data_IF_323496914427
#
_entry.id   IF_323496914427
#
_cell.length_a   1.000
_cell.length_b   1.000
_cell.length_c   1.000
_cell.angle_alpha   90.00
_cell.angle_beta   90.00
_cell.angle_gamma   90.00
#
_symmetry.space_group_name_H-M   'P 1'
#
loop_
_entity.id
_entity.type
_entity.pdbx_description
1 polymer ?
#
# COMPACT_ATOMS: atom_id res chain seq x y z
N UNK A 1 4.05 6.45 36.64
CA UNK A 1 3.79 6.22 35.24
C UNK A 1 4.65 5.09 34.50
N UNK A 2 4.47 3.76 34.43
CA UNK A 2 5.20 2.82 33.82
C UNK A 2 5.55 3.16 32.52
N UNK A 3 6.67 2.95 32.13
CA UNK A 3 7.42 3.33 30.72
C UNK A 3 6.75 3.15 29.91
N UNK A 4 5.25 1.99 29.95
CA UNK A 4 4.47 1.66 28.51
C UNK A 4 3.37 2.74 28.56
N UNK A 5 3.02 3.18 29.84
CA UNK A 5 1.73 3.93 29.73
C UNK A 5 2.57 5.38 29.25
N UNK A 6 3.40 5.79 29.39
CA UNK A 6 4.47 6.94 28.52
C UNK A 6 4.11 6.65 26.89
N UNK A 7 4.78 5.58 26.43
CA UNK A 7 4.64 5.34 25.03
C UNK A 7 3.37 5.51 24.44
N UNK A 8 2.25 4.75 24.88
CA UNK A 8 0.47 4.58 24.74
C UNK A 8 0.14 6.51 24.90
N UNK A 9 0.69 7.08 25.60
CA UNK A 9 0.48 8.60 25.56
C UNK A 9 1.20 9.34 24.73
N UNK A 10 2.09 9.03 24.16
CA UNK A 10 3.02 9.98 23.37
C UNK A 10 2.62 9.03 21.87
N UNK A 11 1.37 8.03 21.11
CA UNK A 11 1.20 7.88 20.43
C UNK A 11 0.19 9.38 19.38
N UNK A 12 0.46 9.10 17.87
CA UNK A 12 -0.35 10.51 16.99
C UNK A 12 -1.66 9.62 17.03
N UNK A 13 -2.81 10.52 18.26
CA UNK A 13 -4.22 10.17 18.20
C UNK A 13 -4.78 10.41 17.02
N UNK A 14 -4.27 11.02 16.49
CA UNK A 14 -4.79 11.67 15.20
C UNK A 14 -5.09 11.02 13.82
N UNK A 15 -3.74 10.70 13.82
CA UNK A 15 -3.44 9.22 12.88
C UNK A 15 -4.42 8.23 13.14
N UNK A 16 -4.55 7.63 14.70
CA UNK A 16 -5.15 6.34 14.85
C UNK A 16 -6.73 6.91 14.76
N UNK A 17 -7.28 7.86 15.11
CA UNK A 17 -8.80 8.37 15.04
C UNK A 17 -9.22 8.18 13.27
N UNK A 18 -7.71 8.78 12.35
CA UNK A 18 -8.26 8.76 11.03
C UNK A 18 -8.39 7.68 10.31
N UNK A 19 -7.66 6.61 10.69
CA UNK A 19 -7.27 4.79 10.36
C UNK A 19 -8.47 4.27 11.05
N UNK A 20 -9.15 4.59 12.01
CA UNK A 20 -10.57 4.28 12.52
C UNK A 20 -11.15 4.13 12.00
N UNK A 21 -12.13 5.46 11.45
CA UNK A 21 -12.55 6.10 10.72
C UNK A 21 -12.45 5.69 9.34
N UNK A 22 -11.08 5.47 8.81
CA UNK A 22 -11.21 4.69 7.44
C UNK A 22 -11.71 3.37 7.49
N UNK A 23 -11.42 2.85 8.53
CA UNK A 23 -11.51 1.21 9.07
C UNK A 23 -12.64 1.02 8.76
N UNK A 24 -13.60 1.78 9.63
CA UNK A 24 -15.27 1.92 10.30
C UNK A 24 -15.79 2.11 9.00
N UNK A 25 -15.49 2.94 8.23
CA UNK A 25 -16.16 3.13 6.31
C UNK A 25 -15.78 2.08 5.99
N UNK A 26 -14.54 1.36 5.61
CA UNK A 26 -14.07 0.58 5.05
C UNK A 26 -15.21 -0.75 5.29
N UNK A 27 -15.24 -0.97 6.40
CA UNK A 27 -16.33 -2.10 6.77
C UNK A 27 -17.67 -2.17 6.44
N UNK A 28 -18.00 -0.50 6.46
CA UNK A 28 -19.70 0.03 6.07
C UNK A 28 -19.65 -0.51 4.25
N UNK A 29 -18.29 -0.01 3.58
CA UNK A 29 -18.71 -0.09 2.27
C UNK A 29 -18.72 -1.28 1.81
N UNK A 30 -17.92 -2.41 2.39
CA UNK A 30 -17.86 -3.37 2.25
C UNK A 30 -19.24 -4.63 2.69
N UNK A 31 -19.96 -4.32 3.74
CA UNK A 31 -21.13 -4.75 3.83
C UNK A 31 -22.28 -4.17 3.20
N UNK A 32 -22.29 -3.05 2.51
CA UNK A 32 -23.09 -2.55 1.01
C UNK A 32 -22.91 -3.53 -0.18
N UNK A 33 -21.39 -3.46 -0.53
CA UNK A 33 -21.06 -3.98 -1.43
C UNK A 33 -21.15 -5.62 -1.71
N UNK A 34 -21.24 -6.00 -0.43
CA UNK A 34 -21.56 -7.69 -0.10
C UNK A 34 -22.63 -7.98 -0.23
N UNK A 35 -24.08 -7.32 -0.38
CA UNK A 35 -25.36 -7.64 -1.64
C UNK A 35 -25.31 -8.22 -3.03
N UNK A 36 -25.68 -9.23 -3.38
CA UNK A 36 -25.70 -9.96 -4.56
C UNK A 36 -27.43 -10.89 -4.42
N UNK A 37 -26.99 -10.89 -5.82
CA UNK A 37 -28.66 -11.45 -6.10
C UNK A 37 -28.32 -12.78 -7.00
N UNK A 38 -28.84 -14.31 -6.10
CA UNK A 38 -28.89 -15.50 -6.84
C UNK A 38 -29.70 -15.67 -8.00
N UNK A 39 -29.33 -16.95 -8.26
CA UNK A 39 -30.25 -17.08 -9.38
C UNK A 39 -31.74 -17.62 -10.03
N UNK A 40 -31.81 -17.52 -9.06
CA UNK A 40 -33.33 -16.90 -8.15
C UNK A 40 -33.86 -15.84 -8.09
N UNK A 41 -33.19 -14.72 -8.02
CA UNK A 41 -33.31 -13.35 -8.03
C UNK A 41 -33.32 -13.11 -6.86
N UNK A 42 -33.44 -13.81 -5.66
CA UNK A 42 -33.60 -13.27 -4.33
C UNK A 42 -32.25 -12.70 -3.69
N UNK A 43 -32.17 -11.57 -3.38
CA UNK A 43 -31.33 -10.94 -2.78
C UNK A 43 -30.50 -11.59 -1.21
N UNK A 44 -29.70 -12.13 -1.37
CA UNK A 44 -28.66 -12.44 -0.66
C UNK A 44 -27.29 -11.22 -0.32
N UNK A 45 -27.06 -12.06 0.98
CA UNK A 45 -25.57 -11.09 1.91
C UNK A 45 -24.34 -12.11 1.82
N UNK A 46 -23.62 -11.44 1.33
CA UNK A 46 -21.54 -12.22 1.59
C UNK A 46 -21.59 -12.02 3.01
N UNK A 47 -20.87 -12.93 4.10
CA UNK A 47 -20.71 -12.28 4.84
C UNK A 47 -19.29 -11.56 5.34
N UNK A 48 -18.62 -11.52 3.90
CA UNK A 48 -17.49 -10.69 3.90
C UNK A 48 -17.00 -9.25 4.75
N UNK A 49 -17.61 -8.52 5.02
CA UNK A 49 -17.33 -7.73 6.08
C UNK A 49 -17.29 -8.21 7.21
N UNK A 50 -18.46 -9.51 8.05
CA UNK A 50 -17.14 -10.41 8.71
C UNK A 50 -16.30 -10.86 8.86
N UNK A 51 -15.65 -11.28 8.46
CA UNK A 51 -14.58 -11.65 7.74
C UNK A 51 -13.47 -10.48 7.64
N UNK A 52 -13.79 -9.59 7.39
CA UNK A 52 -12.73 -8.01 6.91
C UNK A 52 -12.79 -7.68 8.74
N UNK A 53 -13.64 -7.55 9.28
CA UNK A 53 -13.56 -7.57 10.82
C UNK A 53 -12.88 -8.29 11.87
N UNK A 54 -12.52 -9.41 11.50
CA UNK A 54 -11.60 -10.53 11.96
C UNK A 54 -10.75 -10.12 11.60
N UNK A 55 -9.93 -9.87 10.40
CA UNK A 55 -8.90 -9.68 10.04
C UNK A 55 -8.31 -8.30 10.54
N UNK A 56 -9.27 -6.93 10.96
CA UNK A 56 -8.78 -5.80 11.81
C UNK A 56 -8.77 -6.20 13.09
N UNK A 57 -9.02 -7.22 13.62
CA UNK A 57 -9.20 -7.82 14.50
C UNK A 57 -7.88 -8.20 15.24
N UNK A 58 -7.46 -9.17 14.35
CA UNK A 58 -5.99 -10.01 14.07
C UNK A 58 -4.65 -9.09 13.79
N UNK A 59 -4.94 -7.56 12.91
CA UNK A 59 -3.90 -6.64 12.45
C UNK A 59 -3.80 -6.03 13.62
N UNK A 60 -4.64 -5.65 14.78
CA UNK A 60 -4.69 -4.88 15.47
C UNK A 60 -3.43 -5.05 17.03
N UNK A 61 -3.38 -6.56 17.42
CA UNK A 61 -2.19 -6.90 17.72
C UNK A 61 -0.84 -6.53 17.07
N UNK A 62 -0.44 -6.96 16.12
CA UNK A 62 0.83 -6.31 15.22
C UNK A 62 0.75 -5.08 15.41
N UNK A 63 -0.26 -4.10 14.96
CA UNK A 63 -0.31 -2.43 15.21
C UNK A 63 0.44 -2.34 16.16
N UNK A 64 -0.57 -2.98 17.57
CA UNK A 64 0.16 -2.39 18.92
C UNK A 64 1.52 -2.75 19.03
N UNK A 65 1.54 -3.70 18.64
CA UNK A 65 2.75 -4.03 18.65
C UNK A 65 4.28 -3.59 18.01
N UNK A 66 4.05 -3.75 16.71
CA UNK A 66 4.96 -2.64 16.12
C UNK A 66 5.19 -0.96 16.84
N UNK A 67 3.84 -0.33 16.81
CA UNK A 67 3.70 1.06 17.66
C UNK A 67 4.50 0.71 18.72
N UNK A 68 4.84 -0.29 19.79
CA UNK A 68 5.25 -0.14 21.38
C UNK A 68 6.36 -0.49 20.96
N UNK A 69 7.25 -1.43 20.20
CA UNK A 69 8.23 -1.80 19.91
C UNK A 69 9.40 -0.47 19.11
N UNK A 70 10.60 -0.51 20.33
CA UNK A 70 11.34 0.76 18.95
C UNK A 70 11.57 0.45 17.75
N UNK A 71 11.00 0.79 17.10
CA UNK A 71 11.83 1.04 15.38
C UNK A 71 13.20 0.34 14.86
N UNK A 72 14.52 1.09 15.77
CA UNK A 72 15.89 0.68 15.79
C UNK A 72 15.94 -0.98 15.42
N UNK A 73 15.29 -1.56 15.83
CA UNK A 73 15.61 -3.15 16.04
C UNK A 73 15.30 -3.47 14.38
N UNK A 74 14.48 -2.67 13.48
CA UNK A 74 14.88 -2.76 12.03
C UNK A 74 16.29 -3.42 11.50
N UNK A 75 16.91 -2.49 12.12
CA UNK A 75 18.22 -2.63 11.47
C UNK A 75 18.70 -4.63 11.77
N UNK A 76 18.42 -5.21 12.06
CA UNK A 76 18.52 -6.29 12.31
C UNK A 76 17.48 -7.09 11.77
N UNK A 77 16.18 -6.97 11.99
CA UNK A 77 15.27 -7.75 11.03
C UNK A 77 15.34 -7.47 9.60
N UNK A 78 15.99 -6.34 8.89
CA UNK A 78 15.79 -6.15 7.62
C UNK A 78 16.03 -7.73 6.69
N UNK A 79 17.14 -7.82 6.94
CA UNK A 79 17.21 -9.06 6.41
C UNK A 79 16.80 -9.82 6.71
N UNK A 80 16.50 -10.82 7.81
CA UNK A 80 15.95 -12.31 7.65
C UNK A 80 13.83 -11.74 7.25
N UNK A 81 13.50 -10.24 7.55
CA UNK A 81 12.32 -9.95 6.68
C UNK A 81 12.76 -9.81 5.50
N UNK A 82 13.28 -9.54 5.26
CA UNK A 82 13.74 -9.28 3.28
C UNK A 82 13.70 -11.03 3.07
N UNK A 83 14.62 -11.95 3.48
CA UNK A 83 14.70 -12.81 2.73
C UNK A 83 13.17 -14.16 2.93
N UNK A 84 12.78 -13.43 4.23
CA UNK A 84 11.09 -14.13 4.30
C UNK A 84 10.12 -14.01 3.12
N UNK A 85 10.54 -12.64 2.72
CA UNK A 85 9.76 -11.70 1.56
C UNK A 85 10.27 -12.33 -0.26
N UNK A 86 11.32 -12.80 -0.08
CA UNK A 86 11.70 -13.00 -1.36
C UNK A 86 11.45 -14.81 -1.04
N UNK A 87 11.43 -15.24 -0.15
CA UNK A 87 11.23 -17.07 0.19
C UNK A 87 10.10 -17.23 -0.21
N UNK A 88 8.76 -16.42 0.94
CA UNK A 88 7.42 -16.08 0.08
C UNK A 88 7.65 -15.94 -1.87
N UNK A 89 7.88 -15.22 -2.29
CA UNK A 89 8.07 -14.70 -3.80
C UNK A 89 7.83 -16.53 -4.26
N UNK A 90 9.31 -16.71 -4.07
CA UNK A 90 9.77 -18.23 -4.53
C UNK A 90 8.47 -19.62 -4.25
N UNK A 91 8.29 -19.67 -2.72
CA UNK A 91 7.38 -20.98 -3.20
C UNK A 91 6.14 -19.65 -3.52
N UNK A 92 5.81 -19.25 -3.84
CA UNK A 92 4.41 -18.30 -4.73
C UNK A 92 4.56 -19.18 -6.14
N UNK A 93 5.97 -18.91 -6.67
CA UNK A 93 6.31 -19.37 -8.14
C UNK A 93 6.18 -20.88 -8.22
N UNK A 94 6.61 -21.47 -6.90
CA UNK A 94 6.66 -23.20 -7.32
C UNK A 94 5.25 -23.44 -6.82
N UNK A 95 4.47 -23.49 -5.62
CA UNK A 95 3.24 -23.78 -5.05
C UNK A 95 2.02 -22.80 -5.28
N UNK A 96 1.84 -21.65 -5.79
CA UNK A 96 1.12 -20.77 -5.77
C UNK A 96 -0.89 -21.16 -6.76
N UNK A 97 -1.07 -20.62 -6.06
CA UNK A 97 -2.73 -20.74 -6.83
C UNK A 97 -3.20 -20.04 -7.93
N UNK A 98 -3.50 -20.45 -9.29
CA UNK A 98 -3.71 -19.45 -10.03
C UNK A 98 -4.98 -18.96 -10.35
N UNK A 99 -5.78 -17.90 -9.83
CA UNK A 99 -6.83 -17.20 -9.82
C UNK A 99 -7.11 -16.73 -10.62
N UNK A 100 -7.96 -16.53 -12.13
CA UNK A 100 -8.59 -15.74 -12.37
C UNK A 100 -7.36 -15.56 -13.58
N UNK A 101 -6.27 -16.62 -14.25
CA UNK A 101 -5.08 -16.26 -14.67
C UNK A 101 -4.25 -15.43 -14.08
N UNK A 102 -3.94 -15.46 -12.66
CA UNK A 102 -3.27 -14.75 -11.99
C UNK A 102 -2.43 -15.46 -10.93
N UNK A 103 -1.22 -15.64 -10.79
CA UNK A 103 -0.43 -16.56 -9.72
C UNK A 103 -0.03 -15.54 -8.94
N UNK A 104 -0.93 -14.94 -8.12
CA UNK A 104 -0.80 -14.12 -6.96
C UNK A 104 -1.01 -15.05 -5.63
N UNK A 105 -1.34 -15.93 -5.15
CA UNK A 105 -2.36 -16.43 -3.80
C UNK A 105 -1.61 -17.72 -3.65
N UNK A 106 -0.88 -17.50 -2.28
CA UNK A 106 -0.78 -19.03 -1.68
C UNK A 106 -1.80 -19.42 -0.65
N UNK A 107 -2.24 -20.79 -0.60
CA UNK A 107 -3.15 -20.93 0.17
C UNK A 107 -2.30 -21.73 1.53
N UNK A 108 -2.40 -20.98 2.55
CA UNK A 108 -2.10 -21.72 3.67
C UNK A 108 -2.78 -21.90 5.14
N UNK A 109 -2.83 -23.28 5.41
CA UNK A 109 -3.78 -23.50 6.03
C UNK A 109 -5.35 -22.71 6.19
N UNK A 110 -5.16 -22.93 4.96
CA UNK A 110 -6.70 -22.45 4.21
C UNK A 110 -6.77 -21.35 4.61
N UNK A 111 -5.95 -20.45 4.28
CA UNK A 111 -5.77 -18.77 4.55
C UNK A 111 -5.23 -18.40 3.49
N UNK A 112 -5.66 -17.73 2.33
CA UNK A 112 -5.23 -17.50 1.26
C UNK A 112 -4.30 -16.00 1.58
N UNK A 113 -3.15 -16.19 1.48
CA UNK A 113 -1.82 -14.94 1.52
C UNK A 113 -1.43 -14.61 0.37
N UNK A 114 -1.34 -13.39 0.15
CA UNK A 114 -0.42 -12.63 -0.54
C UNK A 114 0.88 -12.42 -0.75
N UNK A 115 2.14 -12.84 -0.93
CA UNK A 115 2.94 -12.76 -0.33
C UNK A 115 3.67 -11.89 -1.14
N UNK A 116 3.10 -10.98 -1.92
CA UNK A 116 3.83 -10.05 -3.08
C UNK A 116 3.38 -8.54 -1.82
N UNK A 117 2.64 -8.78 -1.03
CA UNK A 117 2.64 -7.59 0.26
C UNK A 117 3.26 -7.85 0.87
N UNK A 118 3.94 -8.36 1.53
CA UNK A 118 4.34 -8.91 2.76
C UNK A 118 6.38 -8.76 2.06
N UNK A 119 6.72 -8.85 0.73
CA UNK A 119 7.68 -8.67 0.19
C UNK A 119 7.38 -7.33 -0.23
N UNK A 120 6.65 -5.98 -0.51
CA UNK A 120 6.89 -4.67 -0.09
C UNK A 120 7.09 -4.14 1.07
N UNK A 121 6.66 -4.58 1.81
CA UNK A 121 6.71 -4.56 3.30
C UNK A 121 8.36 -4.76 3.79
N UNK A 122 8.47 -5.64 3.51
CA UNK A 122 10.30 -6.18 4.28
C UNK A 122 10.93 -5.28 3.30
N UNK A 123 10.88 -5.11 1.72
CA UNK A 123 11.53 -4.23 0.97
C UNK A 123 11.54 -2.91 1.53
N UNK A 124 10.32 -2.42 2.06
CA UNK A 124 10.55 -0.99 2.68
C UNK A 124 11.51 -0.73 4.11
N UNK A 125 11.42 -1.84 4.32
CA UNK A 125 12.29 -1.68 5.70
C UNK A 125 13.46 -1.99 5.43
N UNK A 126 13.87 -2.82 4.46
CA UNK A 126 15.23 -3.03 4.04
C UNK A 126 15.96 -1.79 3.50
N UNK A 127 14.62 -1.26 2.29
CA UNK A 127 15.58 -0.05 1.77
C UNK A 127 15.99 1.52 2.84
N UNK A 128 14.93 1.35 3.87
CA UNK A 128 15.04 2.45 4.93
C UNK A 128 16.74 2.19 5.23
N UNK A 129 16.78 0.71 5.81
CA UNK A 129 18.31 0.50 6.31
C UNK A 129 19.62 1.17 5.17
N UNK A 130 19.05 0.28 4.11
CA UNK A 130 20.21 0.33 2.81
C UNK A 130 20.51 2.40 2.68
N UNK A 131 19.15 2.86 2.58
CA UNK A 131 19.60 4.48 2.13
C UNK A 131 19.97 5.08 3.58
N UNK A 132 19.84 4.71 4.76
CA UNK A 132 19.69 5.50 6.21
C UNK A 132 20.94 5.05 7.01
N UNK A 133 21.13 4.08 6.80
CA UNK A 133 22.68 3.57 7.66
C UNK A 133 23.27 2.70 7.09
N UNK A 134 23.44 2.23 5.88
CA UNK A 134 24.55 1.62 5.46
C UNK A 134 25.63 2.76 4.79
N UNK A 135 25.35 3.89 4.30
CA UNK A 135 26.27 5.34 4.45
C UNK A 135 27.21 5.28 6.03
N UNK A 136 26.54 4.82 6.94
CA UNK A 136 27.10 5.34 8.30
C UNK A 136 28.35 4.14 8.86
N UNK A 137 27.38 3.13 8.27
CA UNK A 137 28.23 1.61 8.67
C UNK A 137 29.19 1.53 7.93
N UNK A 138 29.28 1.55 6.57
CA UNK A 138 30.59 1.52 5.52
C UNK A 138 30.73 2.83 4.94
N UNK A 139 31.70 3.62 4.59
CA UNK A 139 32.22 4.79 3.87
C UNK A 139 31.97 4.87 2.77
N UNK A 140 32.07 3.48 1.75
CA UNK A 140 32.53 3.78 0.84
C UNK A 140 30.76 3.27 0.04
N UNK A 141 30.33 3.23 0.36
CA UNK A 141 28.31 3.59 0.19
C UNK A 141 27.96 4.89 0.51
N UNK A 142 28.89 6.04 1.09
CA UNK A 142 28.49 7.35 0.71
C UNK A 142 28.98 7.91 -0.45
N UNK A 143 29.07 6.70 -1.72
CA UNK A 143 28.88 7.29 -3.03
C UNK A 143 27.66 7.21 -3.06
N UNK A 144 27.01 7.92 -4.19
CA UNK A 144 25.54 7.70 -4.48
C UNK A 144 24.95 6.42 -5.22
N UNK A 145 25.96 6.07 -6.13
CA UNK A 145 25.69 5.16 -7.47
C UNK A 145 25.95 3.68 -6.70
N UNK A 146 26.95 3.37 -5.79
CA UNK A 146 26.50 2.39 -4.79
C UNK A 146 26.02 1.82 -4.13
N UNK A 147 25.17 3.12 -3.49
CA UNK A 147 23.68 2.64 -2.46
C UNK A 147 22.43 2.70 -3.82
N UNK A 148 23.06 3.24 -5.15
CA UNK A 148 21.62 2.50 -6.01
C UNK A 148 21.78 1.25 -6.24
N UNK A 149 23.02 0.87 -6.77
CA UNK A 149 23.31 -0.56 -7.06
C UNK A 149 22.42 -1.02 -6.34
N UNK A 150 22.84 -1.34 -4.92
CA UNK A 150 22.32 -2.20 -3.93
C UNK A 150 20.89 -1.93 -3.72
N UNK A 151 20.48 -0.89 -3.39
CA UNK A 151 19.08 -0.71 -3.58
C UNK A 151 18.25 -1.03 -4.35
N UNK A 152 18.70 -0.50 -5.91
CA UNK A 152 18.19 -1.57 -6.99
C UNK A 152 17.78 -2.63 -6.96
N UNK A 153 18.98 -3.76 -7.11
CA UNK A 153 19.21 -5.15 -5.80
C UNK A 153 18.22 -5.40 -5.61
N UNK A 154 17.71 -4.64 -4.26
CA UNK A 154 16.71 -5.17 -3.14
C UNK A 154 15.57 -4.58 -3.59
N UNK A 155 14.96 -3.93 -4.88
CA UNK A 155 13.99 -3.20 -4.95
C UNK A 155 13.61 -4.17 -6.15
N UNK A 156 14.45 -4.23 -7.35
CA UNK A 156 14.64 -5.21 -8.54
C UNK A 156 14.28 -6.53 -8.43
N UNK A 157 14.97 -7.18 -7.49
CA UNK A 157 14.64 -8.82 -7.56
C UNK A 157 13.24 -8.84 -7.58
N UNK A 158 12.41 -8.47 -6.06
CA UNK A 158 11.10 -9.06 -5.87
C UNK A 158 9.81 -7.98 -6.55
N UNK A 159 10.13 -7.02 -7.56
CA UNK A 159 9.41 -6.28 -8.13
C UNK A 159 9.07 -6.92 -9.63
N UNK A 160 10.83 -7.83 -10.12
CA UNK A 160 10.89 -8.71 -10.90
C UNK A 160 10.11 -10.13 -11.18
N UNK A 161 9.99 -10.23 -9.94
CA UNK A 161 9.30 -11.72 -9.68
C UNK A 161 7.82 -11.34 -10.07
N UNK A 162 7.48 -10.33 -9.59
CA UNK A 162 6.27 -10.06 -9.14
C UNK A 162 4.91 -9.39 -10.04
N UNK A 163 6.16 -8.68 -11.00
CA UNK A 163 5.44 -8.36 -12.30
C UNK A 163 4.66 -9.18 -13.51
N UNK A 164 5.25 -9.88 -13.83
CA UNK A 164 4.98 -10.76 -14.56
C UNK A 164 3.63 -11.68 -14.19
N UNK A 165 3.86 -12.28 -12.57
CA UNK A 165 2.13 -12.39 -12.50
C UNK A 165 1.23 -11.43 -11.79
N UNK A 166 1.37 -10.84 -10.82
CA UNK A 166 0.92 -9.37 -10.27
C UNK A 166 1.42 -8.18 -10.79
N UNK A 167 1.06 -7.34 -11.91
CA UNK A 167 1.40 -6.13 -12.46
C UNK A 167 1.02 -5.28 -10.89
N UNK A 168 -0.14 -4.77 -10.86
CA UNK A 168 -0.25 -3.88 -9.33
C UNK A 168 0.68 -3.72 -8.88
N UNK A 169 1.03 -4.85 -7.92
CA UNK A 169 1.78 -5.36 -6.97
C UNK A 169 3.11 -4.92 -7.42
N UNK A 170 3.90 -5.35 -8.61
CA UNK A 170 4.61 -4.45 -9.39
C UNK A 170 5.19 -3.27 -9.20
N UNK A 171 4.31 -2.51 -10.33
CA UNK A 171 4.34 -1.30 -10.15
C UNK A 171 4.63 -0.42 -8.63
N UNK A 172 4.12 -0.62 -7.72
CA UNK A 172 3.73 -0.25 -6.12
C UNK A 172 5.73 0.09 -6.03
N UNK A 173 6.64 -0.81 -6.66
CA UNK A 173 7.69 -0.47 -6.16
C UNK A 173 8.28 0.54 -7.22
N UNK A 174 7.79 1.30 -8.14
CA UNK A 174 8.07 2.67 -8.31
C UNK A 174 7.98 3.68 -7.69
N UNK A 175 6.71 3.97 -7.59
CA UNK A 175 6.50 5.09 -6.01
C UNK A 175 7.48 4.93 -5.36
N UNK A 176 7.49 3.78 -4.57
CA UNK A 176 8.47 3.73 -2.89
C UNK A 176 9.66 4.07 -3.20
N UNK A 177 10.15 3.12 -3.88
CA UNK A 177 12.13 3.57 -4.53
C UNK A 177 11.86 5.12 -4.80
N UNK A 178 11.14 5.39 -5.54
CA UNK A 178 11.73 7.09 -6.12
C UNK A 178 11.41 7.50 -4.58
N UNK A 179 10.34 7.69 -3.81
CA UNK A 179 9.98 8.44 -2.86
C UNK A 179 10.98 8.38 -1.96
N UNK A 180 11.38 7.12 -1.69
CA UNK A 180 13.06 7.09 -0.85
C UNK A 180 14.05 7.49 -0.63
N UNK A 181 14.11 7.02 -2.56
CA UNK A 181 15.61 7.88 -2.80
C UNK A 181 15.50 9.03 -2.69
N UNK A 182 14.34 10.18 -2.85
CA UNK A 182 14.58 11.54 -2.84
C UNK A 182 14.86 11.69 -1.87
N UNK A 183 14.41 11.22 -0.68
CA UNK A 183 14.58 11.35 1.17
C UNK A 183 15.76 10.97 1.43
N UNK A 184 16.33 9.94 0.89
CA UNK A 184 17.83 9.12 0.77
C UNK A 184 18.83 9.74 0.79
N UNK A 185 18.74 11.24 0.69
CA UNK A 185 20.23 11.37 0.18
C UNK A 185 20.57 11.67 -1.26
N UNK A 186 19.80 10.91 -2.08
CA UNK A 186 20.30 10.61 -3.62
C UNK A 186 20.15 11.70 -4.37
N UNK A 187 21.47 12.16 -5.65
CA UNK A 187 21.60 13.46 -5.80
C UNK A 187 19.99 13.36 -6.90
N UNK A 188 19.50 14.38 -7.26
CA UNK A 188 18.42 14.42 -8.08
C UNK A 188 18.58 14.01 -9.74
N UNK A 189 19.96 13.94 -10.37
CA UNK A 189 20.12 13.40 -11.41
C UNK A 189 19.92 12.14 -11.69
N UNK A 190 20.40 11.19 -10.51
CA UNK A 190 20.31 9.75 -10.55
C UNK A 190 18.54 9.48 -10.80
N UNK A 191 17.90 10.45 -10.01
CA UNK A 191 16.01 9.88 -10.12
C UNK A 191 16.01 10.52 -11.41
N UNK A 192 15.91 11.67 -12.43
CA UNK A 192 15.59 11.94 -13.76
C UNK A 192 16.33 10.77 -14.49
N UNK A 193 17.56 10.49 -14.31
CA UNK A 193 18.14 8.84 -14.87
C UNK A 193 17.36 7.83 -15.01
N UNK A 194 16.59 7.51 -13.67
CA UNK A 194 16.18 6.35 -13.75
C UNK A 194 14.44 6.30 -14.20
N UNK A 195 13.88 7.69 -14.11
CA UNK A 195 12.88 7.69 -14.75
C UNK A 195 13.10 7.54 -16.39
N UNK A 196 13.75 8.15 -16.70
CA UNK A 196 13.88 8.22 -18.30
C UNK A 196 14.31 6.79 -18.72
N UNK A 197 15.01 5.98 -18.28
CA UNK A 197 15.85 5.24 -18.34
C UNK A 197 14.56 3.94 -18.07
N UNK A 198 13.58 4.15 -17.53
CA UNK A 198 12.34 3.54 -16.75
C UNK A 198 11.15 3.47 -17.93
N UNK A 199 11.07 4.92 -18.67
CA UNK A 199 10.60 5.38 -19.63
C UNK A 199 10.79 4.56 -21.37
N UNK A 200 12.07 4.16 -21.30
CA UNK A 200 12.75 3.72 -22.08
C UNK A 200 12.53 2.54 -22.60
N UNK A 201 12.44 1.94 -20.99
CA UNK A 201 12.23 0.12 -20.97
C UNK A 201 10.99 0.03 -21.10
N UNK A 202 9.67 0.76 -21.33
CA UNK A 202 8.55 0.33 -20.70
C UNK A 202 7.95 0.07 -22.16
N UNK A 203 8.41 0.05 -23.11
CA UNK A 203 8.18 0.00 -24.48
C UNK A 203 8.34 -2.02 -24.32
N UNK A 204 9.45 -2.47 -23.86
CA UNK A 204 9.94 -3.84 -24.10
C UNK A 204 9.37 -4.47 -23.19
N UNK A 205 9.15 -3.95 -21.73
CA UNK A 205 8.09 -4.75 -20.89
C UNK A 205 7.20 -5.20 -21.41
N UNK A 206 6.14 -3.90 -22.23
CA UNK A 206 5.15 -3.78 -22.81
C UNK A 206 4.68 -5.28 -23.74
N UNK A 207 6.10 -4.86 -24.57
CA UNK A 207 6.06 -6.27 -26.03
C UNK A 207 6.49 -7.76 -25.48
N UNK A 208 7.62 -7.69 -24.71
CA UNK A 208 8.29 -8.76 -24.27
C UNK A 208 8.26 -9.26 -23.08
N UNK A 209 7.85 -9.06 -22.15
CA UNK A 209 7.05 -9.41 -20.93
C UNK A 209 5.94 -9.29 -20.50
N UNK A 210 5.21 -8.61 -20.47
CA UNK A 210 3.38 -8.75 -20.37
C UNK A 210 2.82 -10.16 -21.35
N UNK A 211 2.02 -10.60 -20.40
CA UNK A 211 1.22 -11.86 -20.82
C UNK A 211 0.08 -10.76 -22.15
N UNK A 212 0.08 -11.68 -22.95
CA UNK A 212 -1.46 -11.23 -23.35
C UNK A 212 -2.82 -10.21 -22.60
N UNK A 213 -3.07 -11.45 -21.49
CA UNK A 213 -4.22 -10.41 -20.82
C UNK A 213 -3.53 -9.24 -20.18
N UNK A 214 -2.29 -8.86 -19.85
CA UNK A 214 -2.03 -7.71 -18.96
C UNK A 214 -1.99 -6.58 -20.30
N UNK A 215 -1.47 -6.91 -21.69
CA UNK A 215 -1.36 -6.15 -22.88
C UNK A 215 -3.21 -5.65 -23.02
N UNK A 216 -3.96 -7.10 -22.89
CA UNK A 216 -5.42 -6.61 -23.17
C UNK A 216 -5.71 -5.21 -22.25
N UNK A 217 -5.89 -5.50 -21.00
CA UNK A 217 -6.13 -4.29 -19.99
C UNK A 217 -5.85 -2.96 -20.23
N UNK A 218 -4.15 -2.98 -20.75
CA UNK A 218 -3.67 -1.88 -20.97
C UNK A 218 -4.24 -1.05 -22.64
N UNK A 219 -4.10 -1.77 -22.56
CA UNK A 219 -5.03 -1.56 -24.66
C UNK A 219 -6.39 -1.26 -24.39
N UNK A 220 -7.09 -1.67 -23.50
CA UNK A 220 -8.76 -1.20 -23.09
C UNK A 220 -8.67 -0.38 -22.32
N UNK A 221 -7.81 0.02 -21.51
CA UNK A 221 -7.72 2.04 -20.96
C UNK A 221 -7.34 2.83 -21.96
N UNK A 222 -6.53 2.22 -22.55
CA UNK A 222 -5.92 3.62 -24.27
C UNK A 222 -7.11 3.69 -25.05
N UNK A 223 -7.67 2.39 -25.15
CA UNK A 223 -8.89 2.87 -26.30
C UNK A 223 -10.24 3.83 -25.30
N UNK A 224 -10.15 3.77 -23.85
CA UNK A 224 -11.14 4.56 -23.59
C UNK A 224 -11.21 5.55 -23.14
N UNK A 225 -9.92 6.09 -23.01
CA UNK A 225 -9.18 7.13 -22.69
C UNK A 225 -8.95 8.10 -23.90
N UNK A 226 -8.90 7.59 -25.33
CA UNK A 226 -8.80 7.87 -26.31
C UNK A 226 -10.13 7.97 -27.14
N UNK A 227 -11.05 7.40 -26.87
CA UNK A 227 -12.65 7.35 -26.69
C UNK A 227 -12.55 6.43 -27.86
N UNK A 228 -11.68 5.55 -28.29
CA UNK A 228 -12.05 4.69 -29.54
C UNK A 228 -12.95 3.35 -28.71
N UNK A 229 -14.31 3.77 -28.11
CA UNK A 229 -15.17 2.88 -27.78
C UNK A 229 -15.52 1.74 -28.54
N UNK A 230 -15.62 1.67 -30.07
CA UNK A 230 -15.73 0.66 -30.83
C UNK A 230 -14.44 -0.68 -31.06
N UNK A 231 -13.57 -0.03 -30.27
CA UNK A 231 -12.35 -1.33 -29.86
C UNK A 231 -12.19 -1.66 -29.01
N UNK A 232 -13.00 -1.54 -28.06
CA UNK A 232 -13.18 -1.90 -26.48
C UNK A 232 -14.24 -3.29 -26.83
N UNK A 233 -13.84 -4.48 -26.39
CA UNK A 233 -14.16 -5.52 -26.20
C UNK A 233 -15.29 -5.32 -25.04
N UNK A 234 -16.41 -5.11 -25.19
CA UNK A 234 -17.53 -4.72 -24.15
C UNK A 234 -17.70 -6.44 -23.61
N UNK A 235 -17.45 -7.13 -23.84
CA UNK A 235 -18.00 -8.76 -23.65
C UNK A 235 -17.08 -9.44 -22.77
N UNK A 236 -15.92 -8.96 -22.71
CA UNK A 236 -14.28 -9.60 -22.46
C UNK A 236 -13.57 -8.46 -21.40
N UNK A 237 -12.32 -8.30 -21.60
CA UNK A 237 -11.90 -7.58 -20.95
C UNK A 237 -12.09 -6.31 -20.62
N UNK A 238 -12.99 -5.34 -21.39
CA UNK A 238 -13.19 -4.35 -21.11
C UNK A 238 -14.60 -4.52 -20.25
N UNK A 239 -15.45 -5.25 -20.27
CA UNK A 239 -16.22 -5.22 -19.40
C UNK A 239 -16.71 -4.69 -18.11
N UNK A 240 -15.85 -5.06 -17.38
CA UNK A 240 -15.59 -4.38 -15.94
C UNK A 240 -15.28 -3.19 -15.83
N UNK A 241 -14.24 -2.17 -16.59
CA UNK A 241 -13.84 -1.16 -16.67
C UNK A 241 -14.88 -0.56 -17.07
N UNK A 242 -16.22 -0.93 -18.31
CA UNK A 242 -16.88 -0.12 -18.92
C UNK A 242 -17.69 -0.09 -17.47
N UNK A 243 -18.58 -0.99 -17.12
CA UNK A 243 -19.35 -0.79 -16.20
C UNK A 243 -19.36 -0.07 -14.99
N UNK A 244 -18.12 0.06 -14.61
CA UNK A 244 -17.73 0.84 -13.18
C UNK A 244 -17.56 2.06 -13.45
N UNK A 245 -17.13 2.31 -14.68
CA UNK A 245 -17.16 3.95 -15.54
C UNK A 245 -19.06 4.29 -15.58
N UNK A 246 -19.61 3.44 -15.79
CA UNK A 246 -21.20 3.73 -16.29
C UNK A 246 -21.57 4.16 -14.45
N UNK A 247 -21.32 3.28 -13.54
CA UNK A 247 -21.41 3.55 -12.31
C UNK A 247 -21.53 4.68 -11.52
N UNK A 248 -19.87 5.18 -12.05
CA UNK A 248 -19.15 5.77 -11.38
C UNK A 248 -20.09 7.14 -11.97
N UNK A 249 -20.41 7.44 -12.88
CA UNK A 249 -20.60 8.46 -13.81
C UNK A 249 -22.33 8.99 -14.00
N UNK A 250 -23.00 7.53 -13.83
CA UNK A 250 -24.37 7.83 -12.93
C UNK A 250 -24.65 8.48 -11.73
N UNK A 251 -23.69 8.00 -10.87
CA UNK A 251 -23.97 8.33 -9.26
C UNK A 251 -24.59 10.29 -8.80
N UNK A 252 -23.59 10.83 -9.91
CA UNK A 252 -23.91 12.25 -10.18
C UNK A 252 -23.33 12.88 -8.56
N UNK A 253 -23.85 13.66 -7.92
CA UNK A 253 -23.43 14.62 -6.70
C UNK A 253 -23.25 13.90 -5.64
N UNK A 254 -24.86 13.37 -4.96
CA UNK A 254 -25.21 12.58 -4.05
C UNK A 254 -25.29 11.09 -4.09
N UNK A 255 -24.98 10.42 -4.96
CA UNK A 255 -25.28 9.11 -5.49
C UNK A 255 -26.54 8.65 -5.74
N UNK A 256 -26.78 7.39 -5.65
CA UNK A 256 -27.27 6.25 -5.95
C UNK A 256 -28.18 6.13 -4.43
N UNK A 257 -27.42 5.83 -3.41
CA UNK A 257 -28.14 5.88 -1.85
C UNK A 257 -27.51 3.99 -1.76
N UNK A 258 -27.21 3.42 -0.30
CA UNK A 258 -27.12 1.94 0.05
C UNK A 258 -28.11 1.22 -0.52
N UNK A 259 -27.37 0.10 -0.95
CA UNK A 259 -28.37 -0.79 -1.47
C UNK A 259 -29.16 -1.33 0.00
N UNK A 260 -30.59 -1.75 -0.34
CA UNK A 260 -31.37 -1.57 0.73
C UNK A 260 -32.84 -3.08 0.17
N UNK A 261 -32.71 -4.13 0.91
CA UNK A 261 -33.95 -5.07 0.84
C UNK A 261 -35.50 -3.97 0.46
N UNK A 262 -35.25 -2.93 0.31
CA UNK A 262 -37.09 -1.65 -0.17
C UNK A 262 -36.55 -1.46 -1.09
N UNK A 263 -35.04 -0.89 -1.83
CA UNK A 263 -35.26 -0.81 -2.96
C UNK A 263 -33.60 -1.63 -3.91
N UNK A 264 -34.52 -2.79 -4.30
CA UNK A 264 -33.14 -3.74 -4.32
C UNK A 264 -32.53 -3.30 -6.04
N UNK A 265 -33.05 -2.23 -6.69
CA UNK A 265 -32.45 -1.65 -7.99
C UNK A 265 -31.94 -0.71 -8.65
N UNK A 266 -31.31 -0.47 -7.63
CA UNK A 266 -30.39 1.30 -8.21
C UNK A 266 -30.00 1.32 -8.25
N UNK A 267 -28.56 0.27 -8.30
CA UNK A 267 -27.37 0.48 -9.19
C UNK A 267 -27.20 0.08 -10.13
N UNK A 268 -25.80 0.13 -10.77
CA UNK A 268 -25.34 -0.92 -11.61
C UNK A 268 -24.40 -1.66 -11.13
N UNK A 269 -23.92 -1.77 -10.42
CA UNK A 269 -23.22 -2.42 -9.39
C UNK A 269 -23.93 -3.89 -8.96
N UNK A 270 -25.11 -3.03 -8.99
CA UNK A 270 -26.18 -4.37 -7.85
C UNK A 270 -27.13 -5.11 -8.48
N UNK A 271 -27.50 -4.27 -9.88
CA UNK A 271 -27.97 -5.18 -10.75
C UNK A 271 -26.93 -6.24 -11.33
N UNK A 272 -25.83 -7.26 -10.81
CA UNK A 272 -24.91 -8.19 -11.35
C UNK A 272 -24.46 -7.52 -12.81
N UNK A 273 -24.27 -6.55 -12.98
CA UNK A 273 -23.34 -6.00 -14.44
C UNK A 273 -22.24 -6.29 -14.08
N UNK A 274 -21.64 -6.68 -13.33
CA UNK A 274 -20.31 -6.30 -12.39
C UNK A 274 -20.22 -7.87 -10.97
N UNK A 275 -19.35 -8.48 -11.43
CA UNK A 275 -18.69 -9.55 -10.79
C UNK A 275 -19.18 -9.38 -9.03
N UNK A 276 -19.82 -9.86 -8.31
CA UNK A 276 -20.26 -9.50 -6.72
C UNK A 276 -18.46 -9.81 -5.97
N UNK A 277 -17.50 -10.68 -6.51
CA UNK A 277 -16.50 -11.34 -6.03
C UNK A 277 -15.46 -9.72 -5.64
N UNK A 278 -15.71 -9.31 -6.74
CA UNK A 278 -14.41 -8.12 -7.06
C UNK A 278 -14.89 -6.71 -6.95
N UNK A 279 -16.32 -6.65 -6.46
CA UNK A 279 -17.20 -5.01 -5.89
C UNK A 279 -16.44 -4.85 -4.24
N UNK A 280 -16.37 -5.96 -3.39
CA UNK A 280 -15.66 -5.16 -2.10
C UNK A 280 -14.57 -4.84 -1.91
N UNK A 281 -13.71 -5.73 -2.91
CA UNK A 281 -11.76 -5.50 -3.18
C UNK A 281 -11.30 -4.10 -3.79
N UNK A 282 -11.40 -4.81 -5.30
CA UNK A 282 -10.25 -4.03 -5.98
C UNK A 282 -11.24 -2.87 -6.57
N UNK A 283 -13.00 -2.70 -6.95
CA UNK A 283 -13.69 -2.34 -7.48
C UNK A 283 -14.41 -1.32 -6.00
N UNK A 284 -14.31 -1.40 -4.92
CA UNK A 284 -14.76 -0.88 -4.06
C UNK A 284 -14.77 0.77 -3.72
N UNK A 285 -13.99 1.71 -4.53
CA UNK A 285 -14.21 2.50 -4.77
C UNK A 285 -15.06 3.59 -5.72
N UNK A 286 -15.54 2.52 -7.30
CA UNK A 286 -16.53 2.52 -7.73
C UNK A 286 -17.82 2.34 -6.92
N UNK A 287 -17.95 1.39 -5.81
CA UNK A 287 -19.50 1.11 -5.23
C UNK A 287 -19.47 2.27 -4.52
N UNK A 288 -18.39 2.93 -3.76
CA UNK A 288 -18.34 4.06 -2.62
C UNK A 288 -18.64 5.44 -3.77
N UNK A 289 -18.19 5.71 -5.01
CA UNK A 289 -18.79 6.57 -5.76
C UNK A 289 -20.24 6.23 -5.88
N UNK A 290 -20.92 4.89 -6.37
CA UNK A 290 -22.23 4.44 -6.99
C UNK A 290 -23.09 5.16 -5.87
N UNK A 291 -22.51 4.61 -4.48
CA UNK A 291 -23.53 5.07 -3.39
C UNK A 291 -23.76 6.16 -3.03
N UNK A 292 -22.05 6.58 -2.94
CA UNK A 292 -22.41 8.28 -2.37
C UNK A 292 -22.10 9.30 -3.45
N UNK A 293 -22.39 9.09 -4.28
CA UNK A 293 -21.97 10.10 -5.62
C UNK A 293 -20.40 10.49 -5.42
N UNK A 294 -20.29 12.21 -5.81
CA UNK A 294 -19.16 12.83 -5.62
C UNK A 294 -18.92 12.74 -4.55
N UNK A 295 -19.33 13.20 -3.91
CA UNK A 295 -19.26 13.76 -2.10
C UNK A 295 -18.64 13.03 -1.35
N UNK A 296 -19.44 11.83 -1.89
CA UNK A 296 -18.52 10.33 -1.23
C UNK A 296 -17.36 9.78 -1.46
N UNK A 297 -16.81 9.94 -2.58
CA UNK A 297 -15.44 10.00 -3.24
C UNK A 297 -14.57 10.63 -2.71
N UNK A 298 -14.86 12.62 -2.77
CA UNK A 298 -14.12 13.43 -1.77
C UNK A 298 -13.84 12.94 -0.77
N UNK A 299 -14.85 13.02 0.21
CA UNK A 299 -14.58 12.72 1.42
C UNK A 299 -13.76 11.18 1.78
N UNK A 300 -13.94 10.23 0.97
CA UNK A 300 -12.88 9.15 1.46
C UNK A 300 -11.23 9.70 1.22
N UNK A 301 -11.25 9.78 -0.40
CA UNK A 301 -10.04 10.69 -0.49
C UNK A 301 -9.03 11.56 0.26
N UNK A 302 -10.15 12.90 0.80
CA UNK A 302 -9.85 14.19 1.22
C UNK A 302 -9.34 13.16 3.17
N UNK A 303 -9.93 11.51 3.70
CA UNK A 303 -9.83 11.19 4.68
C UNK A 303 -8.23 10.45 4.98
N UNK A 304 -8.14 9.76 3.18
CA UNK A 304 -6.99 9.33 3.10
C UNK A 304 -5.56 10.24 2.77
N UNK A 305 -5.75 11.29 2.33
CA UNK A 305 -4.88 12.54 2.11
C UNK A 305 -4.45 12.83 3.62
N UNK A 306 -5.54 12.90 4.54
CA UNK A 306 -5.43 13.41 5.69
C UNK A 306 -4.15 12.00 6.59
N UNK A 307 -4.64 11.21 6.45
CA UNK A 307 -3.37 10.24 6.84
C UNK A 307 -2.52 10.05 6.07
N UNK A 308 -1.95 10.75 5.09
CA UNK A 308 -0.87 10.42 4.15
C UNK A 308 -0.43 12.00 4.76
N UNK A 309 -0.79 12.95 4.65
CA UNK A 309 -0.38 14.61 4.97
C UNK A 309 0.66 14.25 6.55
N UNK A 310 -0.27 13.38 7.59
CA UNK A 310 -0.03 13.09 8.62
C UNK A 310 1.26 12.11 8.46
N UNK A 311 1.56 10.84 7.97
CA UNK A 311 2.40 10.51 7.59
C UNK A 311 4.26 11.42 7.16
N UNK A 312 3.94 12.06 6.50
CA UNK A 312 4.49 12.69 5.85
C UNK A 312 5.02 14.10 7.18
N UNK A 313 4.53 14.63 7.74
CA UNK A 313 4.65 15.45 8.90
C UNK A 313 5.27 14.36 9.83
N UNK A 314 5.26 13.07 10.14
CA UNK A 314 5.90 12.50 10.87
C UNK A 314 7.42 12.13 10.66
N UNK A 315 7.60 11.60 8.83
CA UNK A 315 8.83 12.00 8.63
C UNK A 315 9.78 13.00 8.86
N UNK A 316 8.84 14.48 9.06
CA UNK A 316 9.80 15.52 9.31
C UNK A 316 10.40 15.06 10.68
N UNK A 317 9.36 15.04 11.49
CA UNK A 317 9.81 15.16 13.47
C UNK A 317 10.26 13.78 13.38
N UNK A 318 10.74 12.89 12.47
CA UNK A 318 11.61 11.36 13.02
C UNK A 318 12.95 11.69 13.20
N UNK A 319 13.52 11.28 14.42
CA UNK A 319 14.64 11.34 15.10
C UNK A 319 15.68 10.84 14.30
N UNK A 320 15.79 9.93 13.08
CA UNK A 320 17.14 9.34 12.89
C UNK A 320 16.35 9.50 10.79
N UNK A 321 17.48 9.16 9.92
CA UNK A 321 17.20 8.55 8.79
C UNK A 321 16.29 7.47 8.07
N UNK A 322 16.81 6.61 9.26
CA UNK A 322 15.90 5.27 8.47
C UNK A 322 14.98 5.03 9.15
N UNK A 323 14.22 6.12 10.02
CA UNK A 323 12.72 6.08 10.73
C UNK A 323 11.80 6.86 10.04
N UNK A 324 12.55 8.01 9.10
CA UNK A 324 12.10 9.19 7.91
C UNK A 324 12.35 8.17 6.84
N UNK A 325 12.53 7.23 6.29
CA UNK A 325 12.84 6.82 5.48
C UNK A 325 11.70 5.58 5.25
N UNK A 326 11.81 5.14 6.91
CA UNK A 326 10.67 4.00 6.92
C UNK A 326 9.32 4.46 6.74
N UNK A 327 8.80 5.75 7.08
CA UNK A 327 7.49 6.50 7.26
C UNK A 327 7.03 6.85 5.75
N UNK A 328 8.04 7.14 5.07
CA UNK A 328 8.33 7.63 3.65
C UNK A 328 7.77 6.44 2.67
N UNK A 329 8.60 5.30 2.99
CA UNK A 329 8.31 4.25 2.16
C UNK A 329 6.83 3.76 2.55
N UNK A 330 5.86 3.72 4.00
CA UNK A 330 4.80 3.43 4.27
C UNK A 330 4.32 4.60 3.14
N UNK A 331 3.91 5.66 3.32
CA UNK A 331 2.84 6.50 2.97
C UNK A 331 3.33 6.64 1.44
N UNK A 332 4.47 6.42 0.79
CA UNK A 332 4.22 5.92 -0.88
C UNK A 332 3.64 5.09 -1.21
N UNK A 333 3.78 3.57 -0.61
CA UNK A 333 3.33 2.35 -0.84
C UNK A 333 2.07 2.71 -0.97
N UNK A 334 0.95 3.62 0.60
CA UNK A 334 -0.24 4.04 0.55
C UNK A 334 -1.14 5.17 -0.52
N UNK A 335 0.29 5.78 -0.69
CA UNK A 335 -0.38 6.57 -1.55
C UNK A 335 -0.58 5.87 -3.46
N UNK A 336 0.29 5.01 -3.35
CA UNK A 336 0.57 4.31 -4.42
C UNK A 336 -0.66 3.24 -4.92
N UNK A 337 -1.12 2.69 -3.62
CA UNK A 337 -2.79 2.07 -3.92
C UNK A 337 -3.56 2.70 -4.04
N UNK A 338 -3.50 3.97 -3.08
CA UNK A 338 -4.88 4.52 -3.12
C UNK A 338 -4.65 5.39 -4.76
N UNK A 339 -4.14 5.46 -5.46
CA UNK A 339 -3.74 6.25 -6.88
C UNK A 339 -4.44 5.13 -7.96
N UNK A 340 -3.97 4.08 -7.74
CA UNK A 340 -4.03 3.10 -8.56
C UNK A 340 -5.45 2.82 -8.50
N UNK A 341 -5.82 2.46 -7.24
CA UNK A 341 -7.44 2.04 -7.35
C UNK A 341 -8.36 2.94 -7.53
N UNK A 342 -8.24 4.67 -7.12
CA UNK A 342 -9.20 5.57 -7.65
C UNK A 342 -8.68 5.79 -9.07
N UNK A 343 -7.60 5.35 -9.78
CA UNK A 343 -7.24 5.87 -11.14
C UNK A 343 -8.30 4.72 -11.88
N UNK A 344 -7.84 3.33 -11.71
CA UNK A 344 -8.62 2.48 -12.33
C UNK A 344 -10.15 2.48 -12.26
N UNK A 345 -10.37 2.55 -11.21
CA UNK A 345 -11.90 2.72 -10.96
C UNK A 345 -12.95 4.07 -11.52
N UNK A 346 -11.81 5.07 -11.90
CA UNK A 346 -12.35 6.24 -12.85
C UNK A 346 -11.85 6.27 -14.18
N UNK A 347 -11.04 5.28 -14.54
CA UNK A 347 -10.63 4.62 -15.91
C UNK A 347 -9.48 5.87 -16.73
N UNK A 348 -8.67 5.98 -15.77
CA UNK A 348 -7.36 6.36 -16.19
C UNK A 348 -6.22 5.50 -15.98
N UNK A 349 -6.27 4.50 -15.33
CA UNK A 349 -5.48 3.60 -15.62
C UNK A 349 -5.79 1.97 -15.49
N UNK A 350 -5.05 1.29 -16.11
CA UNK A 350 -5.46 0.07 -16.47
C UNK A 350 -6.10 -0.76 -14.82
N UNK A 351 -7.00 -1.23 -15.40
CA UNK A 351 -7.36 -2.59 -14.29
C UNK A 351 -6.47 -3.59 -13.91
N UNK A 352 -5.99 -3.17 -12.67
CA UNK A 352 -4.40 -4.23 -12.02
C UNK A 352 -4.49 -5.22 -10.87
N UNK A 353 -5.89 -4.51 -10.20
CA UNK A 353 -6.59 -4.87 -8.93
C UNK A 353 -5.69 -4.97 -7.93
N UNK A 354 -5.45 -3.74 -7.28
CA UNK A 354 -5.09 -2.84 -6.34
C UNK A 354 -5.89 -2.80 -5.29
N UNK A 355 -5.96 -3.49 -4.04
CA UNK A 355 -6.78 -2.87 -2.51
C UNK A 355 -6.29 -1.38 -2.63
N UNK A 356 -7.51 -0.75 -1.59
CA UNK A 356 -7.40 0.63 -1.69
C UNK A 356 -6.83 0.20 0.19
N UNK A 357 -6.35 0.76 0.76
CA UNK A 357 -5.62 0.86 2.26
C UNK A 357 -7.28 1.35 2.82
N UNK A 358 -6.64 0.34 4.29
CA UNK A 358 -7.90 0.81 5.03
C UNK A 358 -9.32 0.42 4.61
N UNK A 359 -9.71 0.32 3.33
CA UNK A 359 -11.19 0.06 2.92
C UNK A 359 -11.29 -0.98 2.18
N UNK A 360 -10.20 -1.51 1.27
CA UNK A 360 -10.77 -2.78 0.97
C UNK A 360 -10.82 -4.38 1.06
N UNK A 361 -11.54 -4.78 0.80
CA UNK A 361 -11.71 -6.30 1.67
C UNK A 361 -10.72 -6.81 1.34
N UNK A 362 -9.74 -7.45 2.29
CA UNK A 362 -8.02 -8.08 1.56
C UNK A 362 -7.65 -8.94 3.61
N UNK A 363 -7.37 -10.01 3.15
CA UNK A 363 -7.33 -10.78 4.37
C UNK A 363 -5.74 -9.80 5.02
N UNK A 364 -4.40 -10.38 4.04
CA UNK A 364 -3.20 -10.37 4.70
C UNK A 364 -2.72 -8.89 4.24
N UNK A 365 -3.26 -8.01 3.27
CA UNK A 365 -3.56 -7.07 2.84
C UNK A 365 -3.73 -6.38 3.85
N UNK A 366 -4.61 -6.08 4.84
CA UNK A 366 -5.09 -5.45 6.07
C UNK A 366 -4.13 -5.64 6.91
N UNK A 367 -3.85 -6.68 7.16
CA UNK A 367 -2.58 -7.32 8.28
C UNK A 367 -1.22 -6.30 8.34
N UNK A 368 -1.05 -6.28 6.78
CA UNK A 368 0.56 -6.10 6.18
C UNK A 368 0.55 -4.41 7.02
N UNK A 369 -0.92 -3.61 6.03
CA UNK A 369 -1.28 -2.08 6.35
C UNK A 369 -1.29 -1.59 7.69
N UNK A 370 -1.82 -2.04 8.65
CA UNK A 370 -2.06 -2.70 10.33
C UNK A 370 -0.40 -2.14 10.80
N UNK A 371 -0.05 -3.29 10.73
CA UNK A 371 1.28 -3.32 11.09
C UNK A 371 2.55 -1.92 10.28
N UNK A 372 2.03 -1.76 9.34
CA UNK A 372 3.00 -0.44 8.90
C UNK A 372 2.69 0.63 9.47
N UNK A 373 1.26 0.60 9.68
CA UNK A 373 0.68 2.21 10.53
C UNK A 373 1.18 2.04 11.99
N UNK A 374 1.36 0.92 12.44
CA UNK A 374 2.57 0.66 13.85
C UNK A 374 3.74 1.06 13.98
N UNK A 375 4.26 0.60 12.93
CA UNK A 375 5.91 0.75 12.47
C UNK A 375 6.01 2.28 12.55
N UNK A 376 5.21 3.31 11.29
CA UNK A 376 5.02 4.43 11.83
C UNK A 376 4.55 4.86 13.34
N UNK A 377 3.67 4.82 13.88
CA UNK A 377 3.19 5.07 15.07
C UNK A 377 4.74 4.92 16.28
N UNK A 378 5.68 3.86 15.86
CA UNK A 378 6.94 3.55 16.49
C UNK A 378 7.73 4.20 16.38
N UNK A 379 8.15 5.06 15.03
CA UNK A 379 9.14 6.01 14.48
C UNK A 379 8.20 7.83 15.71
N UNK A 380 6.62 7.58 15.70
CA UNK A 380 6.55 9.12 16.05
C UNK A 380 6.82 8.69 17.95
N UNK A 381 6.91 7.52 18.23
CA UNK A 381 6.38 7.31 19.69
C UNK A 381 8.44 7.69 20.17
N UNK A 382 8.99 6.94 19.37
CA UNK A 382 10.20 7.14 19.52
C UNK A 382 11.35 8.07 19.47
N UNK A 383 10.58 9.70 19.25
CA UNK A 383 10.90 10.69 18.00
C UNK A 383 11.90 11.40 19.42
N UNK A 384 11.82 11.55 20.33
CA UNK A 384 11.63 12.32 21.54
C UNK A 384 13.01 11.81 22.24
N UNK A 385 13.26 10.20 22.50
CA UNK A 385 14.12 10.07 23.27
C UNK A 385 15.69 10.26 23.07
N UNK A 386 15.56 11.52 23.47
CA UNK A 386 17.16 12.04 23.68
C UNK A 386 18.33 11.41 23.90
N UNK A 387 19.27 11.06 23.55
CA UNK A 387 20.19 10.84 23.70
C UNK A 387 20.93 10.62 24.82
N UNK A 388 21.15 9.24 25.87
CA UNK A 388 21.21 9.85 27.14
C UNK A 388 23.10 10.10 26.56
N UNK A 389 23.42 11.14 27.50
CA UNK A 389 24.05 12.08 27.33
C UNK A 389 25.15 10.75 27.52
N UNK A 390 26.64 10.71 27.16
CA UNK A 390 27.22 9.82 27.42
C UNK A 390 27.94 10.45 28.33
N UNK A 391 27.96 10.05 29.61
CA UNK A 391 28.93 10.68 30.34
C UNK A 391 30.26 10.73 29.78
N UNK A 392 30.94 11.37 29.51
CA UNK A 392 32.39 11.78 29.31
C UNK A 392 33.15 11.01 31.03
N UNK A 393 33.16 10.06 31.03
CA UNK A 393 34.42 9.56 31.80
C UNK A 393 35.85 10.28 31.34
N UNK A 394 36.07 11.17 31.97
CA UNK A 394 37.77 11.72 31.35
C UNK A 394 38.25 13.12 31.36
N UNK A 395 37.01 14.35 32.17
CA UNK A 395 37.63 15.39 32.29
C UNK A 395 38.56 15.27 33.68
N UNK A 396 39.51 15.29 33.33
CA UNK A 396 40.81 15.60 34.72
C UNK A 396 40.18 16.82 34.34
N UNK A 397 40.18 18.27 35.34
CA UNK A 397 40.43 19.55 35.80
C UNK A 397 41.90 19.70 36.23
N UNK A 398 42.62 20.10 34.93
CA UNK A 398 44.08 20.55 35.05
C UNK A 398 43.44 22.11 35.46
N UNK A 399 43.45 22.77 36.80
CA UNK A 399 43.65 24.01 37.50
C UNK A 399 45.44 23.96 37.08
N UNK A 400 45.24 25.06 36.26
CA UNK A 400 46.50 25.77 36.13
C UNK A 400 46.48 25.97 37.50
N UNK A 401 47.86 26.19 38.44
CA UNK A 401 47.54 26.76 39.87
C UNK A 401 49.05 27.63 39.36
N UNK A 402 48.90 28.89 38.68
CA UNK A 402 50.42 29.92 38.31
C UNK A 402 49.27 30.97 39.12
N UNK A 403 50.20 30.84 40.29
CA UNK A 403 50.72 31.93 41.00
C UNK A 403 52.03 31.92 42.26
N UNK A 404 53.13 32.35 41.63
CA UNK A 404 54.45 32.59 42.29
C UNK A 404 55.83 32.59 41.33
#
# INVERSE_FOLDING_TARGET
MTPLFKKFLGINWILILTMLGLLAFGVYAIYNASYFRDDSGVLKLHLKWKDQMKWIGLGLPFLLGAALIDYKWVRWACVPMYMAGLGGLVYLQLYGVEVKGNLAWVTIAGVNVQPSQFAIMAGIVMLAVVFGELPRMWPVFRRPWLRLIVAGIVAGIPAAMVIKEDLGSGLVWGPVFLSMMLVGSIPFRYMITLILGALCIIPIVYFFVLKPYQQARIDTTWYMITNQMDKVDTRGDGWVPTFVQIAVASAGFEGKGPMSEKVPDHGTIHRQFFPSTEAHSDFIFGVICEEFGFRGAVLLLTGIALLLIQGIFMAFYSRDQVGRLLVVGVVAMFFAHTFQNAGMNLGMLPVIGLPLPFISYGGTFMIVTLFLMGMMQSVWVHRNISPVKRKTMGGRDFRDDDDD
#
